data_IF_678321094309
#
_entry.id   IF_678321094309
#
_cell.length_a   1.000
_cell.length_b   1.000
_cell.length_c   1.000
_cell.angle_alpha   90.00
_cell.angle_beta   90.00
_cell.angle_gamma   90.00
#
_symmetry.space_group_name_H-M   'P 1'
#
loop_
_entity.id
_entity.type
_entity.pdbx_description
1 polymer ?
#
# COMPACT_ATOMS: atom_id res chain seq x y z
N UNK A 1 -9.29 -43.33 65.55
CA UNK A 1 -9.05 -43.32 64.14
C UNK A 1 -8.88 -42.28 63.47
N UNK A 2 -7.62 -41.86 62.93
CA UNK A 2 -7.40 -40.83 62.45
C UNK A 2 -7.91 -40.91 60.67
N UNK A 3 -9.19 -39.80 60.32
CA UNK A 3 -9.33 -39.74 59.39
C UNK A 3 -8.13 -38.83 58.74
N UNK A 4 -7.76 -39.50 57.49
CA UNK A 4 -7.14 -39.19 56.30
C UNK A 4 -7.79 -38.10 55.43
N UNK A 5 -8.00 -36.81 55.58
CA UNK A 5 -8.59 -35.81 54.34
C UNK A 5 -7.22 -36.18 53.48
N UNK A 6 -7.94 -36.57 52.06
CA UNK A 6 -6.74 -36.36 51.10
C UNK A 6 -7.31 -34.72 50.42
N UNK A 7 -6.37 -34.17 50.28
CA UNK A 7 -6.75 -32.77 49.55
C UNK A 7 -6.30 -33.47 48.40
N UNK A 8 -7.17 -33.55 47.18
CA UNK A 8 -6.60 -33.48 45.65
C UNK A 8 -6.48 -32.39 44.94
N UNK A 9 -5.06 -31.61 45.43
CA UNK A 9 -5.10 -30.52 44.45
C UNK A 9 -5.19 -30.69 42.91
N UNK A 10 -6.16 -30.03 42.42
CA UNK A 10 -6.38 -30.32 40.97
C UNK A 10 -5.81 -29.07 40.37
N UNK A 11 -4.91 -29.77 39.94
CA UNK A 11 -3.81 -28.47 39.06
C UNK A 11 -4.32 -28.20 37.65
N UNK A 12 -5.17 -27.15 37.57
CA UNK A 12 -5.69 -26.99 36.01
C UNK A 12 -4.35 -26.19 35.33
N UNK A 13 -4.24 -26.96 34.66
CA UNK A 13 -3.20 -26.68 33.56
C UNK A 13 -3.97 -25.90 32.74
N UNK A 14 -3.80 -24.39 32.59
CA UNK A 14 -4.51 -23.40 31.59
C UNK A 14 -2.98 -23.68 30.66
N UNK A 15 -3.70 -24.66 29.67
CA UNK A 15 -2.72 -24.79 28.70
C UNK A 15 -3.45 -23.54 27.46
N UNK A 16 -2.18 -22.22 27.66
CA UNK A 16 -2.46 -21.16 27.06
C UNK A 16 -2.05 -21.51 25.49
N UNK A 17 -3.05 -21.93 24.42
CA UNK A 17 -2.74 -21.91 23.50
C UNK A 17 -2.60 -21.00 23.03
N UNK A 18 -1.28 -20.35 22.65
CA UNK A 18 -0.83 -19.04 21.81
C UNK A 18 -1.34 -19.97 20.38
N UNK A 19 -2.52 -19.36 19.78
CA UNK A 19 -2.47 -19.36 18.53
C UNK A 19 -0.96 -18.68 18.32
N UNK A 20 -0.23 -19.16 17.41
CA UNK A 20 0.64 -18.75 16.29
C UNK A 20 -0.22 -18.75 15.52
N UNK A 21 -0.12 -17.49 15.12
CA UNK A 21 -1.23 -17.22 13.81
C UNK A 21 -0.32 -18.01 12.46
N UNK A 22 -0.91 -18.46 11.32
CA UNK A 22 0.28 -18.97 10.14
C UNK A 22 0.15 -17.93 9.50
N UNK A 23 1.54 -17.25 9.66
CA UNK A 23 1.78 -15.98 8.62
C UNK A 23 2.89 -16.44 7.19
N UNK A 24 2.03 -17.46 6.94
CA UNK A 24 3.46 -17.98 6.04
C UNK A 24 2.54 -17.44 4.46
N UNK A 25 1.32 -17.79 4.03
CA UNK A 25 0.38 -16.78 3.44
C UNK A 25 0.83 -15.22 3.25
N UNK A 26 0.71 -14.71 4.29
CA UNK A 26 1.39 -13.01 4.83
C UNK A 26 2.47 -13.29 3.94
N UNK A 27 3.36 -14.02 4.21
CA UNK A 27 5.36 -13.47 4.18
C UNK A 27 4.88 -13.50 2.36
N UNK A 28 4.40 -14.47 1.56
CA UNK A 28 4.73 -15.26 0.47
C UNK A 28 3.98 -13.72 -0.30
N UNK A 29 2.57 -13.54 -0.07
CA UNK A 29 1.59 -12.49 -0.45
C UNK A 29 2.90 -10.88 -0.30
N UNK A 30 3.18 -10.65 0.53
CA UNK A 30 4.06 -9.77 1.72
C UNK A 30 5.17 -9.20 0.28
N UNK A 31 6.04 -10.42 0.40
CA UNK A 31 6.67 -10.55 -1.34
C UNK A 31 6.67 -9.94 -2.89
N UNK A 32 5.22 -10.30 -2.82
CA UNK A 32 4.96 -10.14 -4.70
C UNK A 32 4.39 -8.75 -3.98
N UNK A 33 4.05 -7.95 -3.18
CA UNK A 33 3.59 -6.58 -2.79
C UNK A 33 5.03 -5.70 -2.48
N UNK A 34 5.75 -6.18 -2.18
CA UNK A 34 7.24 -5.43 -2.44
C UNK A 34 7.64 -5.28 -3.50
N UNK A 35 7.52 -6.24 -4.37
CA UNK A 35 7.74 -6.52 -5.84
C UNK A 35 7.17 -5.18 -6.29
N UNK A 36 6.06 -5.41 -6.25
CA UNK A 36 5.17 -4.39 -7.38
C UNK A 36 5.18 -3.18 -6.72
N UNK A 37 5.33 -3.00 -5.66
CA UNK A 37 5.86 -1.43 -4.96
C UNK A 37 7.19 -0.67 -5.64
N UNK A 38 8.19 -1.58 -5.91
CA UNK A 38 9.59 -1.65 -6.35
C UNK A 38 9.52 -1.24 -7.48
N UNK A 39 8.68 -1.79 -8.76
CA UNK A 39 8.32 -1.16 -10.04
C UNK A 39 8.38 0.12 -10.38
N UNK A 40 7.67 1.14 -9.08
CA UNK A 40 7.73 2.77 -9.21
C UNK A 40 9.25 3.35 -8.94
N UNK A 41 10.08 2.53 -8.44
CA UNK A 41 11.57 2.55 -8.07
C UNK A 41 12.06 2.77 -9.65
N UNK A 42 13.46 3.12 -9.49
CA UNK A 42 14.31 3.05 -10.52
C UNK A 42 15.39 1.59 -10.79
N UNK A 43 15.69 1.48 -11.68
CA UNK A 43 14.96 1.87 -12.87
C UNK A 43 13.60 0.84 -13.00
N UNK A 44 12.67 2.24 -13.69
CA UNK A 44 10.76 2.06 -13.43
C UNK A 44 10.83 0.65 -14.45
N UNK A 45 9.49 -0.33 -13.93
CA UNK A 45 9.34 -1.62 -14.35
C UNK A 45 7.98 -1.35 -15.04
N UNK A 46 7.32 -0.78 -15.92
CA UNK A 46 6.44 -0.87 -16.17
C UNK A 46 5.71 -1.74 -16.83
N UNK A 47 6.18 -2.84 -17.20
CA UNK A 47 5.97 -4.34 -17.80
C UNK A 47 5.33 -5.07 -16.51
N UNK A 48 6.47 -4.92 -15.62
CA UNK A 48 6.45 -6.09 -14.09
C UNK A 48 5.27 -5.55 -13.73
N UNK A 49 4.95 -4.35 -13.43
CA UNK A 49 3.96 -3.66 -12.84
C UNK A 49 2.42 -4.22 -13.56
N UNK A 50 1.98 -4.06 -14.75
CA UNK A 50 1.00 -4.49 -15.23
C UNK A 50 0.84 -6.44 -15.02
N UNK A 51 2.06 -6.80 -15.36
CA UNK A 51 1.80 -8.67 -15.34
C UNK A 51 1.52 -8.68 -13.70
N UNK A 52 1.90 -8.03 -12.83
CA UNK A 52 1.58 -8.43 -11.55
C UNK A 52 0.10 -8.18 -11.13
N UNK A 53 -1.02 -7.63 -12.06
CA UNK A 53 -2.50 -7.12 -11.84
C UNK A 53 -3.39 -8.29 -12.48
N UNK A 54 -4.61 -8.81 -11.23
CA UNK A 54 -5.20 -9.42 -12.04
C UNK A 54 -6.25 -8.58 -12.78
N UNK A 55 -6.60 -9.11 -14.66
CA UNK A 55 -7.93 -7.98 -15.10
C UNK A 55 -8.72 -7.82 -14.54
N UNK A 56 -9.04 -8.32 -13.60
CA UNK A 56 -10.38 -8.17 -12.82
C UNK A 56 -10.29 -7.55 -11.65
N UNK A 57 -9.23 -7.16 -11.36
CA UNK A 57 -8.45 -6.36 -10.06
C UNK A 57 -9.56 -5.11 -9.43
N UNK A 58 -9.90 -5.00 -8.46
CA UNK A 58 -10.88 -3.54 -7.66
C UNK A 58 -9.77 -2.60 -7.24
N UNK A 59 -9.84 -1.80 -7.51
CA UNK A 59 -8.38 -1.20 -6.56
C UNK A 59 -9.25 0.64 -6.23
N UNK A 60 -8.71 0.69 -5.21
CA UNK A 60 -9.15 2.11 -4.37
C UNK A 60 -8.32 3.22 -4.47
N UNK A 61 -8.34 3.74 -5.68
CA UNK A 61 -7.66 5.42 -5.63
C UNK A 61 -7.96 6.47 -4.81
N UNK A 62 -6.69 6.59 -5.15
CA UNK A 62 -6.63 7.87 -3.92
C UNK A 62 -6.70 9.44 -4.52
N UNK A 63 -6.94 9.21 -5.39
CA UNK A 63 -7.50 10.54 -6.19
C UNK A 63 -9.09 11.17 -5.66
N UNK A 64 -9.09 12.49 -5.24
CA UNK A 64 -10.50 12.34 -4.41
C UNK A 64 -11.36 12.55 -5.48
N UNK A 65 -12.64 11.91 -4.97
CA UNK A 65 -14.10 11.72 -6.19
C UNK A 65 -14.22 10.62 -6.75
N UNK A 66 -12.62 9.69 -7.35
CA UNK A 66 -12.82 8.99 -7.99
C UNK A 66 -13.27 7.34 -7.45
N UNK A 67 -13.34 7.03 -6.20
CA UNK A 67 -13.57 5.85 -6.03
C UNK A 67 -12.78 4.60 -5.90
N UNK A 68 -13.90 3.37 -6.12
CA UNK A 68 -13.02 1.99 -6.74
C UNK A 68 -12.75 2.25 -8.13
N UNK A 69 -11.93 1.54 -8.80
CA UNK A 69 -11.73 1.72 -10.40
C UNK A 69 -11.03 0.19 -10.97
N UNK A 70 -11.02 -0.06 -12.02
CA UNK A 70 -10.76 -0.99 -12.49
C UNK A 70 -9.25 -1.41 -13.48
N UNK A 71 -9.21 -2.55 -14.00
CA UNK A 71 -7.68 -2.51 -14.24
C UNK A 71 -6.88 -1.54 -15.28
N UNK A 72 -7.76 -0.83 -16.19
CA UNK A 72 -7.41 0.04 -17.26
C UNK A 72 -7.07 1.24 -16.57
N UNK A 73 -8.12 1.97 -15.57
CA UNK A 73 -7.38 3.09 -14.73
C UNK A 73 -6.32 2.91 -13.62
N UNK A 74 -6.20 1.97 -13.24
CA UNK A 74 -5.36 0.98 -12.10
C UNK A 74 -3.95 1.47 -13.41
N UNK A 75 -3.97 0.79 -14.34
CA UNK A 75 -2.60 1.28 -15.54
C UNK A 75 -2.54 2.83 -15.84
N UNK A 76 -3.73 3.33 -16.06
CA UNK A 76 -3.24 4.66 -16.40
C UNK A 76 -2.37 5.75 -14.98
N UNK A 77 -3.27 5.04 -13.73
CA UNK A 77 -2.19 5.96 -12.48
C UNK A 77 -0.94 5.25 -12.69
N UNK A 78 -1.03 4.14 -13.17
CA UNK A 78 0.64 3.33 -12.95
C UNK A 78 1.51 3.87 -14.24
N UNK A 79 1.12 4.28 -15.25
CA UNK A 79 1.66 5.24 -16.15
C UNK A 79 2.03 6.43 -15.90
N UNK A 80 1.17 7.30 -15.17
CA UNK A 80 0.85 8.74 -14.75
C UNK A 80 2.44 9.00 -13.75
N UNK A 81 2.41 7.72 -12.26
CA UNK A 81 3.59 7.99 -11.36
C UNK A 81 4.48 7.80 -12.10
N UNK A 82 4.78 6.52 -12.83
CA UNK A 82 6.29 6.56 -13.45
C UNK A 82 6.74 7.08 -14.36
N UNK A 83 5.81 7.83 -15.38
CA UNK A 83 6.09 8.54 -16.20
C UNK A 83 6.28 10.38 -15.73
N UNK A 84 6.06 10.96 -14.77
CA UNK A 84 6.07 12.00 -14.42
C UNK A 84 6.67 12.52 -13.26
N UNK A 85 7.26 11.27 -12.31
CA UNK A 85 7.91 11.46 -11.12
C UNK A 85 9.41 11.10 -11.66
N UNK A 86 10.53 11.13 -11.07
CA UNK A 86 12.06 10.36 -10.97
C UNK A 86 12.64 10.11 -9.53
N UNK A 87 13.59 9.39 -9.38
CA UNK A 87 14.01 9.33 -8.00
C UNK A 87 13.29 9.01 -6.82
N UNK A 88 11.90 8.06 -7.62
CA UNK A 88 10.97 7.31 -6.66
C UNK A 88 11.55 6.66 -5.95
N UNK A 89 11.35 6.69 -4.55
CA UNK A 89 12.10 5.90 -3.35
C UNK A 89 10.60 4.97 -2.05
N UNK A 90 10.20 4.14 -1.67
CA UNK A 90 9.57 3.61 -0.62
C UNK A 90 10.36 3.46 0.80
N UNK A 91 10.12 4.32 1.56
CA UNK A 91 11.15 4.21 2.64
C UNK A 91 10.23 4.15 3.73
N UNK A 92 10.74 3.92 4.96
CA UNK A 92 10.17 3.80 6.19
C UNK A 92 8.84 2.57 6.33
N UNK A 93 9.13 1.54 5.51
CA UNK A 93 8.15 0.56 5.48
C UNK A 93 7.78 -0.28 6.46
N UNK A 94 6.62 -0.26 6.91
CA UNK A 94 6.08 -0.91 7.97
C UNK A 94 4.90 -2.34 7.48
N UNK A 95 5.29 -3.23 7.39
CA UNK A 95 4.50 -4.40 6.90
C UNK A 95 3.63 -5.27 7.95
N UNK A 96 2.50 -5.21 7.65
CA UNK A 96 1.49 -5.84 8.07
C UNK A 96 0.56 -6.65 8.00
N UNK A 97 0.56 -8.15 8.86
CA UNK A 97 -0.70 -8.58 8.13
C UNK A 97 -2.13 -8.10 8.19
N UNK A 98 -2.70 -8.65 7.19
CA UNK A 98 -4.75 -8.07 7.33
C UNK A 98 -4.94 -9.18 7.90
N UNK A 99 -6.31 -8.92 8.40
CA UNK A 99 -7.14 -9.72 8.63
C UNK A 99 -8.38 -10.22 8.68
N UNK A 100 -9.05 -11.34 8.38
CA UNK A 100 -10.49 -11.45 8.39
C UNK A 100 -11.39 -10.97 9.31
N UNK A 101 -12.30 -9.64 8.76
CA UNK A 101 -13.11 -9.07 9.26
C UNK A 101 -13.99 -9.58 10.58
N UNK A 102 -14.48 -10.86 10.27
CA UNK A 102 -15.52 -11.54 10.98
C UNK A 102 -14.63 -12.51 11.76
N UNK A 103 -13.79 -13.29 11.39
CA UNK A 103 -12.52 -14.00 12.25
C UNK A 103 -11.63 -13.45 13.41
N UNK A 104 -11.04 -11.92 12.66
CA UNK A 104 -10.32 -11.55 12.71
C UNK A 104 -8.96 -12.37 13.16
N UNK A 105 -9.11 -13.34 12.19
CA UNK A 105 -7.23 -14.64 11.97
C UNK A 105 -6.63 -13.83 10.90
N UNK A 106 -5.92 -13.42 10.69
CA UNK A 106 -4.83 -13.27 9.82
C UNK A 106 -5.18 -14.38 8.23
N UNK A 107 -5.28 -13.66 7.23
CA UNK A 107 -6.38 -13.82 6.29
C UNK A 107 -5.21 -13.56 5.04
N UNK A 108 -3.64 -13.67 5.06
CA UNK A 108 -2.75 -13.76 3.86
C UNK A 108 -2.82 -12.01 3.09
N UNK A 109 -4.11 -11.08 3.48
CA UNK A 109 -3.76 -10.16 2.85
C UNK A 109 -2.26 -8.91 3.73
N UNK A 110 -2.04 -8.12 3.02
CA UNK A 110 -0.72 -7.01 3.24
C UNK A 110 -1.50 -5.97 3.00
N UNK A 111 -0.90 -5.67 4.61
CA UNK A 111 -1.26 -4.05 4.35
C UNK A 111 0.43 -3.61 4.92
N UNK A 112 0.77 -1.84 4.63
CA UNK A 112 2.20 -1.59 4.33
C UNK A 112 1.71 0.17 4.80
N UNK A 113 2.38 0.79 5.81
CA UNK A 113 2.31 1.75 5.81
C UNK A 113 3.74 2.85 5.24
N UNK A 114 4.50 3.99 5.41
CA UNK A 114 5.20 4.14 4.46
C UNK A 114 5.27 5.04 3.74
N UNK A 115 6.85 5.84 3.43
CA UNK A 115 6.57 7.44 3.11
C UNK A 115 7.11 7.14 1.20
N UNK A 116 6.20 7.71 0.64
CA UNK A 116 6.58 7.90 -0.84
C UNK A 116 7.40 9.70 -0.93
N UNK A 117 9.00 9.29 -1.97
CA UNK A 117 9.67 10.05 -2.19
C UNK A 117 9.81 10.85 -3.29
N UNK A 118 10.06 11.64 -3.95
CA UNK A 118 10.62 11.60 -5.29
C UNK A 118 10.57 13.40 -6.09
N UNK A 119 10.93 13.50 -7.37
CA UNK A 119 10.51 14.76 -7.63
C UNK A 119 9.81 15.05 -9.09
N UNK A 120 9.50 15.66 -9.39
CA UNK A 120 8.22 16.16 -10.36
C UNK A 120 9.16 16.16 -11.60
N UNK A 121 9.18 15.67 -12.96
CA UNK A 121 10.03 15.74 -13.92
C UNK A 121 9.68 17.21 -14.58
N UNK A 122 8.18 17.50 -14.42
CA UNK A 122 7.84 18.92 -15.05
C UNK A 122 8.41 20.06 -14.24
N UNK A 123 8.39 20.13 -13.06
CA UNK A 123 8.65 21.67 -12.09
C UNK A 123 10.16 21.27 -11.08
N UNK A 124 10.69 19.81 -11.08
CA UNK A 124 11.43 19.65 -10.63
C UNK A 124 11.32 20.06 -9.22
N UNK A 125 10.24 20.01 -8.47
CA UNK A 125 10.11 20.03 -6.94
C UNK A 125 9.67 18.65 -6.82
N UNK A 126 10.55 18.64 -5.45
CA UNK A 126 10.63 17.24 -4.83
C UNK A 126 9.13 17.57 -3.87
N UNK A 127 8.49 15.68 -3.48
CA UNK A 127 7.41 15.48 -2.67
C UNK A 127 8.13 14.24 -1.68
N UNK A 128 7.28 15.02 -0.87
CA UNK A 128 7.74 13.40 0.29
C UNK A 128 6.15 13.29 1.14
N UNK A 129 5.21 12.26 1.11
CA UNK A 129 3.95 11.87 1.35
C UNK A 129 4.15 10.65 1.98
N UNK A 130 3.49 10.67 3.46
CA UNK A 130 3.08 9.38 4.11
C UNK A 130 1.84 8.29 3.82
N UNK A 131 1.98 7.46 3.16
CA UNK A 131 1.21 6.51 2.66
C UNK A 131 0.37 5.10 3.42
N UNK A 132 -0.74 4.75 2.94
CA UNK A 132 -1.03 3.43 3.64
C UNK A 132 -1.60 2.67 2.25
N UNK A 133 -1.22 1.64 2.13
CA UNK A 133 -1.45 0.46 0.86
C UNK A 133 -2.23 -0.78 1.42
N UNK A 134 -3.00 -1.58 1.02
CA UNK A 134 -3.53 -2.38 0.99
C UNK A 134 -3.05 -3.26 0.17
N UNK A 135 -3.31 -4.82 0.02
CA UNK A 135 -3.05 -5.97 -1.00
C UNK A 135 -3.66 -7.26 -0.62
N UNK A 136 -4.33 -7.61 -1.54
CA UNK A 136 -5.52 -8.78 -1.63
C UNK A 136 -4.63 -9.67 -2.70
N UNK A 137 -3.90 -10.63 -2.62
CA UNK A 137 -3.44 -11.40 -3.54
C UNK A 137 -4.08 -13.32 -3.75
N UNK A 138 -4.80 -13.23 -5.35
CA UNK A 138 -5.30 -14.29 -5.62
C UNK A 138 -4.19 -15.10 -6.59
N UNK A 139 -3.97 -15.88 -6.29
CA UNK A 139 -3.48 -17.03 -7.77
C UNK A 139 -2.22 -16.11 -8.44
N UNK A 140 -1.26 -15.33 -7.12
CA UNK A 140 0.04 -14.67 -7.61
C UNK A 140 -0.34 -13.39 -7.79
N UNK A 141 -1.18 -12.90 -8.19
CA UNK A 141 -1.66 -11.34 -8.48
C UNK A 141 -2.35 -10.69 -7.77
N UNK A 142 -2.51 -9.81 -8.25
CA UNK A 142 -2.88 -8.66 -7.02
C UNK A 142 -4.12 -8.56 -7.73
N UNK A 143 -5.62 -9.10 -6.84
CA UNK A 143 -6.82 -9.05 -7.04
C UNK A 143 -7.73 -7.68 -6.67
N UNK A 144 -7.19 -7.38 -5.72
CA UNK A 144 -7.51 -6.72 -4.85
C UNK A 144 -6.10 -5.32 -3.98
N UNK A 145 -6.70 -3.41 -4.43
CA UNK A 145 -5.69 -3.18 -3.79
C UNK A 145 -6.42 -1.04 -3.05
N UNK A 146 -5.48 -0.72 -2.63
CA UNK A 146 -6.00 0.19 -2.41
C UNK A 146 -4.70 1.25 -1.68
N UNK A 147 -4.81 2.56 -2.09
CA UNK A 147 -3.78 3.78 -1.86
C UNK A 147 -4.65 4.70 -1.31
N UNK A 148 -4.24 5.32 0.05
CA UNK A 148 -4.74 6.25 0.93
C UNK A 148 -2.98 7.23 1.28
N UNK A 149 -3.31 7.92 0.91
CA UNK A 149 -2.35 9.32 0.77
C UNK A 149 -3.03 10.63 0.48
N UNK A 150 -2.42 11.83 0.84
CA UNK A 150 -2.79 13.07 -0.12
C UNK A 150 -2.40 12.96 -1.44
N UNK A 151 -2.82 12.22 -2.42
CA UNK A 151 -2.46 12.11 -3.88
C UNK A 151 -2.65 13.92 -4.50
N UNK A 152 -4.02 14.53 -4.59
CA UNK A 152 -4.33 15.63 -4.81
C UNK A 152 -3.16 16.50 -4.26
N UNK A 153 -2.95 16.84 -3.05
CA UNK A 153 -2.23 17.96 -2.51
C UNK A 153 -0.50 17.35 -3.17
N UNK A 154 -0.48 16.09 -3.15
CA UNK A 154 0.95 16.12 -3.27
C UNK A 154 1.52 16.46 -5.09
N UNK A 155 -0.19 16.24 -6.07
CA UNK A 155 0.17 16.75 -7.01
C UNK A 155 0.19 18.19 -7.46
N UNK A 156 -0.83 19.05 -7.04
CA UNK A 156 -0.56 20.28 -6.81
C UNK A 156 0.43 20.97 -6.03
N UNK A 157 1.15 20.34 -5.49
CA UNK A 157 2.16 20.97 -4.71
C UNK A 157 3.60 20.75 -5.37
N UNK A 158 3.55 20.26 -6.26
CA UNK A 158 4.63 19.88 -7.33
C UNK A 158 4.70 20.00 -8.47
N UNK A 159 3.32 20.50 -9.19
CA UNK A 159 3.05 21.39 -10.59
C UNK A 159 3.97 22.09 -10.41
N UNK A 160 4.25 22.49 -11.73
CA UNK A 160 4.91 23.92 -12.42
C UNK A 160 4.14 25.26 -12.01
N UNK A 161 5.11 25.92 -11.17
CA UNK A 161 4.23 27.25 -11.15
C UNK A 161 3.75 28.23 -12.51
N UNK A 162 2.61 28.62 -12.04
CA UNK A 162 2.34 29.36 -13.30
C UNK A 162 2.97 30.25 -13.64
N UNK A 163 3.31 30.51 -15.17
CA UNK A 163 3.81 31.48 -15.98
C UNK A 163 2.66 32.94 -15.21
N UNK A 164 2.77 33.81 -14.18
CA UNK A 164 2.47 35.29 -14.29
C UNK A 164 2.90 35.55 -15.83
N UNK A 165 2.36 36.15 -17.24
CA UNK A 165 2.30 36.50 -18.09
C UNK A 165 1.41 38.00 -17.75
N UNK A 166 3.00 38.92 -17.15
CA UNK A 166 2.53 40.33 -16.97
C UNK A 166 2.17 41.05 -18.70
N UNK A 167 1.54 40.92 -19.21
CA UNK A 167 0.99 41.76 -20.13
C UNK A 167 1.36 42.96 -19.58
N UNK A 168 2.28 44.06 -19.97
CA UNK A 168 2.45 45.10 -20.07
C UNK A 168 1.03 45.72 -20.70
N UNK A 169 -0.11 46.04 -20.01
CA UNK A 169 -0.93 47.39 -20.95
C UNK A 169 0.16 48.52 -21.47
N UNK A 170 0.14 48.93 -22.54
CA UNK A 170 0.50 50.02 -22.98
C UNK A 170 0.07 51.17 -22.29
N UNK A 171 0.21 51.62 -21.73
CA UNK A 171 -0.59 53.37 -20.95
C UNK A 171 -0.22 54.29 -22.13
N UNK A 172 -1.44 54.63 -22.87
CA UNK A 172 -1.26 55.68 -24.03
C UNK A 172 -1.21 56.84 -23.29
#
# INVERSE_FOLDING_TARGET
MKKYLLMTLAVMFVTSCSNKQDLALFNTNKAIAQEFLSTYEAPVDFDLFKSMLDENIEHQSPMYGVGVVGYDQVIEQGDFYMSNFSDVTFENAIWLPGVNEETLEVDGSVRVYGTWKGVSIASGKSFSVDAYHYFLVKDGLISKSGDFFDATGMVMAVSPDEEVVMTEEEVD
#
